data_IF_865051133238
#
_entry.id   IF_865051133238
#
_cell.length_a   1.000
_cell.length_b   1.000
_cell.length_c   1.000
_cell.angle_alpha   90.00
_cell.angle_beta   90.00
_cell.angle_gamma   90.00
#
_symmetry.space_group_name_H-M   'P 1'
#
loop_
_entity.id
_entity.type
_entity.pdbx_description
1 polymer ?
#
# COMPACT_ATOMS: atom_id res chain seq x y z
N UNK A 1 24.51 23.41 1.58
CA UNK A 1 24.01 23.14 3.01
C UNK A 1 23.91 24.43 3.82
N UNK A 2 22.30 24.47 4.17
CA UNK A 2 22.46 25.56 4.48
C UNK A 2 22.74 26.22 6.01
N UNK A 3 22.86 27.52 5.91
CA UNK A 3 23.72 28.14 6.96
C UNK A 3 22.97 28.41 8.67
N UNK A 4 23.42 27.87 9.27
CA UNK A 4 22.69 27.38 10.67
C UNK A 4 22.19 28.85 11.32
N UNK A 5 22.26 29.92 10.78
CA UNK A 5 21.44 30.93 11.64
C UNK A 5 20.28 31.17 10.93
N UNK A 6 19.92 30.81 9.71
CA UNK A 6 18.22 30.62 9.36
C UNK A 6 17.81 29.47 9.51
N UNK A 7 17.79 28.30 10.32
CA UNK A 7 17.29 27.05 10.69
C UNK A 7 15.84 27.40 11.11
N UNK A 8 15.64 28.37 12.29
CA UNK A 8 14.53 28.70 12.64
C UNK A 8 13.19 28.97 11.44
N UNK A 9 13.80 30.34 10.63
CA UNK A 9 13.25 30.59 9.31
C UNK A 9 12.98 29.95 8.67
N UNK A 10 13.92 28.86 8.50
CA UNK A 10 13.88 27.32 6.94
C UNK A 10 12.57 26.70 7.82
N UNK A 11 12.40 26.64 9.35
CA UNK A 11 11.80 25.37 9.65
C UNK A 11 9.89 26.45 9.57
N UNK A 12 10.09 27.66 10.16
CA UNK A 12 8.74 28.77 9.57
C UNK A 12 8.32 28.63 7.77
N UNK A 13 9.54 28.45 7.13
CA UNK A 13 9.14 28.48 6.14
C UNK A 13 8.42 27.36 5.33
N UNK A 14 9.04 26.10 5.50
CA UNK A 14 8.39 24.36 5.77
C UNK A 14 7.20 24.64 5.73
N UNK A 15 6.72 24.61 7.41
CA UNK A 15 5.56 24.53 7.97
C UNK A 15 4.54 25.49 7.33
N UNK A 16 4.93 26.51 6.68
CA UNK A 16 4.13 27.54 5.83
C UNK A 16 3.43 26.39 4.76
N UNK A 17 5.06 26.16 3.93
CA UNK A 17 4.54 26.06 2.87
C UNK A 17 4.16 24.41 2.88
N UNK A 18 4.11 22.92 3.97
CA UNK A 18 3.36 22.49 4.50
C UNK A 18 1.90 22.75 4.58
N UNK A 19 1.59 23.59 5.27
CA UNK A 19 0.35 23.78 5.10
C UNK A 19 -0.88 24.27 4.37
N UNK A 20 0.16 25.14 3.41
CA UNK A 20 -0.19 25.47 1.87
C UNK A 20 -0.74 24.05 1.41
N UNK A 21 0.24 22.97 1.32
CA UNK A 21 0.14 22.01 0.52
C UNK A 21 -1.92 21.31 1.22
N UNK A 22 -1.43 21.17 2.55
CA UNK A 22 -2.37 20.82 3.06
C UNK A 22 -4.05 21.28 2.90
N UNK A 23 -4.21 22.39 3.08
CA UNK A 23 -4.72 23.15 2.56
C UNK A 23 -5.16 23.26 0.92
N UNK A 24 -4.30 23.69 -0.15
CA UNK A 24 -4.82 22.97 -1.51
C UNK A 24 -5.06 21.20 -1.94
N UNK A 25 -4.81 20.36 -0.82
CA UNK A 25 -5.31 19.20 -1.08
C UNK A 25 -6.79 18.67 -0.63
N UNK A 26 -6.57 19.67 0.62
CA UNK A 26 -8.31 19.35 1.24
C UNK A 26 -9.16 19.61 0.29
N UNK A 27 -8.92 21.63 -0.09
CA UNK A 27 -9.66 22.04 -1.29
C UNK A 27 -9.93 21.35 -2.58
N UNK A 28 -8.97 20.41 -2.91
CA UNK A 28 -9.16 19.50 -4.22
C UNK A 28 -9.84 18.40 -4.08
N UNK A 29 -10.17 17.87 -2.76
CA UNK A 29 -10.60 16.61 -2.50
C UNK A 29 -12.25 17.43 -1.92
N UNK A 30 -12.65 17.97 -1.66
CA UNK A 30 -13.51 18.56 -1.20
C UNK A 30 -14.85 17.64 -1.36
N UNK A 31 -15.40 16.99 -0.98
CA UNK A 31 -16.60 16.27 -1.40
C UNK A 31 -17.81 16.95 -1.55
N UNK A 32 -18.14 17.98 -0.57
CA UNK A 32 -19.22 18.96 -1.42
C UNK A 32 -18.82 19.82 -3.05
N UNK A 33 -17.55 19.91 -3.59
CA UNK A 33 -17.24 20.56 -4.58
C UNK A 33 -17.28 19.94 -5.53
N UNK A 34 -16.92 18.27 -5.62
CA UNK A 34 -16.74 17.15 -6.43
C UNK A 34 -18.21 16.20 -6.23
N UNK A 35 -19.34 16.93 -5.22
CA UNK A 35 -20.78 15.85 -4.86
C UNK A 35 -21.45 15.92 -6.18
N UNK A 36 -21.64 16.67 -7.32
CA UNK A 36 -21.73 16.01 -8.73
C UNK A 36 -21.32 14.89 -9.37
N UNK A 37 -19.88 15.35 -9.57
CA UNK A 37 -19.08 14.06 -9.94
C UNK A 37 -19.22 13.04 -9.24
N UNK A 38 -18.88 13.07 -7.89
CA UNK A 38 -19.19 11.58 -7.73
C UNK A 38 -21.03 11.09 -7.86
N UNK A 39 -22.26 11.59 -7.74
CA UNK A 39 -23.37 11.49 -8.06
C UNK A 39 -23.77 10.87 -9.30
N UNK A 40 -22.60 11.30 -10.30
CA UNK A 40 -22.53 10.80 -11.93
C UNK A 40 -22.18 9.74 -12.00
N UNK A 41 -20.98 9.26 -11.07
CA UNK A 41 -20.36 7.96 -10.94
C UNK A 41 -21.30 7.24 -10.37
N UNK A 42 -21.87 6.94 -9.56
CA UNK A 42 -22.72 6.28 -8.66
C UNK A 42 -24.01 5.83 -9.76
N UNK A 43 -24.92 6.91 -10.68
CA UNK A 43 -25.28 6.58 -11.51
C UNK A 43 -24.95 5.83 -12.60
N UNK A 44 -23.81 5.97 -13.00
CA UNK A 44 -23.14 5.27 -14.01
C UNK A 44 -23.03 4.21 -13.78
N UNK A 45 -22.72 3.39 -12.44
CA UNK A 45 -21.80 2.48 -11.99
C UNK A 45 -23.47 1.58 -11.52
N UNK A 46 -24.24 2.46 -10.97
CA UNK A 46 -25.51 1.54 -9.96
C UNK A 46 -26.42 1.49 -10.90
N UNK A 47 -27.01 0.75 -10.67
CA UNK A 47 -29.06 0.77 -11.04
C UNK A 47 -29.74 1.41 -9.78
N UNK A 48 -30.81 2.43 -10.06
CA UNK A 48 -31.64 2.77 -8.98
C UNK A 48 -31.82 1.81 -7.77
N UNK A 49 -32.34 0.21 -8.38
CA UNK A 49 -32.70 -0.47 -7.74
C UNK A 49 -31.52 -1.24 -6.73
N UNK A 50 -30.14 -1.33 -7.39
CA UNK A 50 -29.16 -1.54 -6.39
C UNK A 50 -28.47 -0.62 -5.31
N UNK A 51 -28.58 0.20 -5.56
CA UNK A 51 -28.57 1.52 -4.51
C UNK A 51 -29.90 1.30 -3.72
N UNK A 52 -31.02 1.39 -4.09
CA UNK A 52 -31.83 0.91 -3.05
C UNK A 52 -31.42 0.21 -1.52
N UNK A 53 -31.41 -1.31 -2.52
CA UNK A 53 -31.35 -2.64 -1.95
C UNK A 53 -29.81 -2.49 -1.03
N UNK A 54 -28.73 -1.77 -1.19
CA UNK A 54 -27.60 -1.68 -0.86
C UNK A 54 -28.27 -0.46 0.80
N UNK A 55 -28.62 0.50 0.57
CA UNK A 55 -29.41 1.60 1.50
C UNK A 55 -30.46 0.76 2.36
N UNK A 56 -31.20 -0.11 2.15
CA UNK A 56 -31.97 -1.09 2.53
C UNK A 56 -31.29 -2.05 3.94
N UNK A 57 -30.31 -2.47 3.14
CA UNK A 57 -28.85 -3.54 3.73
C UNK A 57 -28.43 -2.78 5.00
N UNK A 58 -28.00 -1.05 4.48
CA UNK A 58 -27.16 -0.47 5.53
C UNK A 58 -28.17 0.25 6.59
N UNK A 59 -29.20 0.28 6.79
CA UNK A 59 -30.25 0.26 7.65
C UNK A 59 -30.41 -0.49 8.52
N UNK A 60 -30.33 -1.75 8.33
CA UNK A 60 -30.09 -3.10 9.20
C UNK A 60 -29.19 -3.21 10.28
N UNK A 61 -29.25 -3.65 11.25
CA UNK A 61 -28.15 -3.60 12.30
C UNK A 61 -26.88 -4.32 11.87
N UNK A 62 -26.75 -5.17 10.65
CA UNK A 62 -25.57 -6.37 10.68
C UNK A 62 -24.45 -4.93 9.36
N UNK A 63 -25.35 -4.42 8.57
CA UNK A 63 -25.42 -3.25 7.79
C UNK A 63 -24.49 -2.04 8.47
N UNK A 64 -25.50 -1.36 9.25
CA UNK A 64 -24.76 -0.40 10.56
C UNK A 64 -23.05 -1.04 10.85
N UNK A 65 -23.37 -2.72 11.66
CA UNK A 65 -21.80 -2.74 12.00
C UNK A 65 -21.07 -3.03 10.40
N UNK A 66 -21.42 -3.93 9.60
CA UNK A 66 -20.60 -3.49 8.22
C UNK A 66 -19.97 -2.42 8.15
N UNK A 67 -20.72 -1.46 8.43
CA UNK A 67 -20.27 -0.06 7.83
C UNK A 67 -19.23 0.78 8.83
N UNK A 68 -19.40 0.36 9.68
CA UNK A 68 -18.32 0.50 10.93
C UNK A 68 -16.84 -0.34 11.27
N UNK A 69 -17.05 -1.63 10.96
CA UNK A 69 -16.29 -2.44 11.33
C UNK A 69 -15.67 -2.94 9.91
N UNK A 70 -15.23 -2.72 9.22
CA UNK A 70 -15.00 -3.12 7.68
C UNK A 70 -13.41 -1.96 7.67
N UNK A 71 -13.26 -0.81 7.70
CA UNK A 71 -12.11 -0.35 8.00
C UNK A 71 -11.24 -1.02 8.82
N UNK A 72 -11.41 -0.99 10.61
CA UNK A 72 -10.76 -2.54 11.62
C UNK A 72 -10.38 -3.59 10.70
N UNK A 73 -10.92 -4.17 9.93
CA UNK A 73 -11.07 -6.14 9.27
C UNK A 73 -10.25 -5.72 8.45
N UNK A 74 -10.19 -4.62 7.90
CA UNK A 74 -9.11 -4.57 6.85
C UNK A 74 -7.82 -4.38 7.34
N UNK A 75 -7.61 -3.13 7.75
CA UNK A 75 -6.86 -3.18 9.08
C UNK A 75 -6.15 -4.25 9.68
N UNK A 76 -6.87 -4.83 10.54
CA UNK A 76 -6.63 -6.58 11.11
C UNK A 76 -5.83 -7.27 10.16
N UNK A 77 -6.42 -7.62 8.59
CA UNK A 77 -6.18 -8.09 7.37
C UNK A 77 -4.41 -8.37 7.03
N UNK A 78 -4.43 -6.62 6.76
CA UNK A 78 -3.46 -5.84 6.37
C UNK A 78 -1.88 -6.85 7.34
N UNK A 79 -2.36 -6.24 8.83
CA UNK A 79 -1.56 -6.50 10.01
C UNK A 79 -1.33 -8.43 9.87
N UNK A 80 -2.02 -9.12 9.96
CA UNK A 80 -1.85 -10.87 9.56
C UNK A 80 -0.98 -11.02 8.36
N UNK A 81 -1.37 -10.56 7.35
CA UNK A 81 -0.49 -11.06 5.93
C UNK A 81 0.80 -10.30 6.44
N UNK A 82 1.50 -9.71 7.48
CA UNK A 82 2.60 -9.06 7.46
C UNK A 82 3.29 -9.87 8.20
N UNK A 83 2.27 -10.91 9.28
CA UNK A 83 2.67 -11.54 10.09
C UNK A 83 3.12 -12.61 9.89
N UNK A 84 2.22 -13.27 8.45
CA UNK A 84 2.74 -14.54 8.04
C UNK A 84 3.75 -14.29 7.09
N UNK A 85 4.07 -12.97 6.32
CA UNK A 85 5.14 -12.92 5.50
C UNK A 85 6.40 -13.15 6.37
N UNK A 86 6.49 -12.48 7.74
CA UNK A 86 7.43 -12.44 8.76
C UNK A 86 7.72 -14.37 9.24
N UNK A 87 6.96 -14.59 9.25
CA UNK A 87 6.75 -16.03 9.54
C UNK A 87 7.56 -17.05 8.80
N UNK A 88 7.62 -17.08 7.00
CA UNK A 88 7.86 -17.84 6.40
C UNK A 88 8.89 -17.65 5.59
N UNK A 89 9.59 -16.08 6.17
CA UNK A 89 10.79 -15.58 5.94
C UNK A 89 12.02 -16.50 6.11
N UNK A 90 12.11 -16.93 7.15
CA UNK A 90 13.14 -17.88 7.34
C UNK A 90 13.43 -19.17 6.44
N UNK A 91 12.19 -19.77 6.22
CA UNK A 91 11.84 -20.87 4.97
C UNK A 91 12.51 -19.94 3.86
N UNK A 92 11.97 -19.35 3.44
CA UNK A 92 12.29 -18.52 2.05
C UNK A 92 14.19 -18.33 1.59
N UNK A 93 14.68 -17.94 3.38
CA UNK A 93 16.05 -17.92 3.31
C UNK A 93 16.89 -19.04 3.07
N UNK A 94 16.29 -20.03 3.67
CA UNK A 94 16.90 -21.65 3.57
C UNK A 94 16.89 -22.01 2.18
N UNK A 95 15.26 -21.92 1.49
CA UNK A 95 15.33 -22.47 0.12
C UNK A 95 16.09 -21.63 -0.74
N UNK A 96 16.21 -20.60 -0.69
CA UNK A 96 17.36 -19.45 -1.40
C UNK A 96 18.27 -20.13 -1.42
N UNK A 97 19.55 -19.86 0.10
CA UNK A 97 20.43 -20.89 -0.19
C UNK A 97 20.47 -21.92 -0.73
N UNK A 98 19.82 -23.08 -0.30
CA UNK A 98 19.87 -24.37 -0.98
C UNK A 98 20.22 -23.97 -2.65
N UNK A 99 19.02 -23.57 -2.98
CA UNK A 99 19.06 -23.32 -4.40
C UNK A 99 20.43 -22.70 -5.05
N UNK A 100 21.36 -21.48 -4.47
CA UNK A 100 21.82 -20.93 -4.51
C UNK A 100 22.96 -22.13 -4.91
N UNK A 101 23.29 -22.97 -3.86
CA UNK A 101 23.86 -24.12 -3.28
C UNK A 101 24.30 -25.12 -4.48
N UNK A 102 22.80 -25.55 -4.98
CA UNK A 102 22.38 -26.37 -6.12
C UNK A 102 23.05 -25.78 -7.46
N UNK A 103 22.77 -24.58 -7.62
CA UNK A 103 23.25 -23.83 -9.19
C UNK A 103 24.70 -23.69 -9.03
N UNK A 104 25.41 -23.13 -8.33
CA UNK A 104 27.11 -22.85 -8.02
C UNK A 104 27.37 -24.87 -8.63
N UNK A 105 26.99 -25.95 -7.55
CA UNK A 105 27.76 -27.35 -8.12
C UNK A 105 27.21 -27.79 -9.39
N UNK A 106 26.04 -27.42 -9.97
CA UNK A 106 25.77 -27.67 -11.07
C UNK A 106 26.66 -26.75 -12.35
N UNK A 107 26.66 -25.72 -12.44
CA UNK A 107 27.13 -24.84 -13.01
C UNK A 107 28.70 -24.65 -12.78
N UNK A 108 28.72 -24.39 -11.95
CA UNK A 108 30.36 -23.80 -11.48
C UNK A 108 31.82 -24.90 -11.73
N UNK A 109 31.09 -26.25 -12.69
CA UNK A 109 32.26 -26.79 -12.82
C UNK A 109 32.58 -26.96 -14.29
N UNK A 110 32.95 -25.92 -15.20
CA UNK A 110 33.38 -25.74 -15.95
C UNK A 110 34.66 -24.81 -16.51
N UNK A 111 35.82 -25.17 -15.87
CA UNK A 111 37.28 -24.61 -15.64
C UNK A 111 38.09 -25.75 -14.80
N UNK A 112 38.53 -26.90 -15.60
CA UNK A 112 39.61 -27.55 -14.97
C UNK A 112 39.81 -28.81 -16.03
N UNK A 113 39.93 -29.38 -17.24
CA UNK A 113 40.08 -30.04 -17.99
C UNK A 113 40.53 -29.53 -19.23
N UNK A 114 41.60 -29.28 -19.36
CA UNK A 114 42.40 -28.94 -20.78
C UNK A 114 43.68 -29.74 -20.16
N UNK A 115 43.86 -31.07 -20.79
CA UNK A 115 45.07 -31.64 -21.31
C UNK A 115 45.88 -31.16 -22.44
N UNK A 116 47.36 -30.35 -22.36
CA UNK A 116 48.26 -30.55 -23.35
C UNK A 116 49.40 -30.95 -22.67
N UNK A 117 49.73 -32.05 -22.21
CA UNK A 117 51.18 -33.03 -22.40
C UNK A 117 51.83 -32.15 -23.42
N UNK A 118 52.90 -31.61 -23.01
CA UNK A 118 54.22 -31.57 -24.51
C UNK A 118 54.29 -33.34 -24.80
#
# INVERSE_FOLDING_TARGET
MWKPENRDKIEEDIRDFQSQLVALMAEALNPQKHKEQFLRLYDETFTTEEIQGILDFYKTPAGEAMLKKMPELTNRSVALGMQMMTSIMPEIQSRTKAWAEMMKQKYGQTTGNSTTKQ
#
